data_IF_105442688034
#
_entry.id   IF_105442688034
#
_cell.length_a   1.000
_cell.length_b   1.000
_cell.length_c   1.000
_cell.angle_alpha   90.00
_cell.angle_beta   90.00
_cell.angle_gamma   90.00
#
_symmetry.space_group_name_H-M   'P 1'
#
loop_
_entity.id
_entity.type
_entity.pdbx_description
1 polymer ?
#
# COMPACT_ATOMS: atom_id res chain seq x y z
N UNK A 1 -0.17 -27.08 2.46
CA UNK A 1 -0.90 -26.06 3.13
C UNK A 1 -0.64 -25.12 2.14
N UNK A 2 -1.71 -24.18 1.15
CA UNK A 2 -1.02 -23.25 0.43
C UNK A 2 -1.75 -22.08 1.04
N UNK A 3 -0.41 -21.46 1.68
CA UNK A 3 0.07 -20.07 1.95
C UNK A 3 -0.66 -19.33 0.87
N UNK A 4 -1.89 -18.61 1.17
CA UNK A 4 -1.99 -17.79 0.45
C UNK A 4 -1.29 -16.83 0.36
N UNK A 5 -0.54 -16.13 -0.81
CA UNK A 5 0.36 -15.23 -0.93
C UNK A 5 -0.35 -14.33 -1.62
N UNK A 6 0.18 -13.49 -0.58
CA UNK A 6 -0.83 -12.27 -1.09
C UNK A 6 -0.18 -11.20 -2.35
N UNK A 7 -1.36 -10.88 -3.29
CA UNK A 7 -1.35 -10.65 -4.61
C UNK A 7 -0.71 -9.01 -4.37
N UNK A 8 -0.56 -7.99 -5.54
CA UNK A 8 -0.23 -7.32 -5.09
C UNK A 8 -1.78 -6.42 -5.50
N UNK A 9 -2.25 -5.54 -5.29
CA UNK A 9 -3.45 -4.75 -5.17
C UNK A 9 -3.33 -3.77 -6.89
N UNK A 10 -1.81 -3.53 -7.36
CA UNK A 10 -2.19 -2.83 -8.42
C UNK A 10 -2.07 -3.82 -10.05
N UNK A 11 -0.71 -4.63 -9.68
CA UNK A 11 -0.63 -5.41 -11.02
C UNK A 11 -1.34 -6.66 -10.65
N UNK A 12 -1.74 -7.63 -9.51
CA UNK A 12 -2.13 -8.57 -9.35
C UNK A 12 -0.77 -9.63 -9.05
N UNK A 13 -0.01 -9.44 -9.31
CA UNK A 13 1.66 -10.61 -9.15
C UNK A 13 1.82 -10.91 -7.36
N UNK A 14 2.54 -11.69 -7.23
CA UNK A 14 2.45 -11.96 -5.73
C UNK A 14 3.77 -11.18 -5.13
N UNK A 15 3.07 -10.97 -4.07
CA UNK A 15 3.83 -9.99 -2.72
C UNK A 15 5.19 -10.92 -2.47
N UNK A 16 6.45 -10.70 -3.05
CA UNK A 16 7.27 -12.09 -2.37
C UNK A 16 8.15 -11.26 -1.20
N UNK A 17 8.20 -9.61 -1.37
CA UNK A 17 8.20 -8.90 0.07
C UNK A 17 7.48 -8.06 0.94
N UNK A 18 7.67 -8.04 2.02
CA UNK A 18 6.69 -7.46 2.84
C UNK A 18 7.51 -5.68 2.60
N UNK A 19 6.90 -4.41 3.39
CA UNK A 19 7.16 -3.35 3.40
C UNK A 19 6.71 -2.16 2.95
N UNK A 20 5.72 -2.33 1.58
CA UNK A 20 5.63 -1.37 0.45
C UNK A 20 3.45 -1.75 0.64
N UNK A 21 2.99 -1.21 1.63
CA UNK A 21 1.75 -0.99 2.24
C UNK A 21 1.64 0.40 2.17
N UNK A 22 0.18 0.31 1.79
CA UNK A 22 -0.42 1.52 1.66
C UNK A 22 -1.74 1.79 2.40
N UNK A 23 -1.90 3.14 3.65
CA UNK A 23 -3.82 3.19 4.08
C UNK A 23 -4.27 3.56 3.19
N UNK A 24 -5.26 3.25 2.82
CA UNK A 24 -6.23 4.41 2.03
C UNK A 24 -7.42 3.86 2.77
N UNK A 25 -8.28 5.10 2.68
CA UNK A 25 -10.01 5.14 2.93
C UNK A 25 -10.70 3.95 2.99
N UNK A 26 -10.13 2.81 1.44
CA UNK A 26 -10.54 1.22 1.42
C UNK A 26 -10.56 0.39 1.93
N UNK A 27 -9.10 0.89 3.10
CA UNK A 27 -8.22 -0.28 3.73
C UNK A 27 -6.48 0.03 3.00
N UNK A 28 -6.29 -0.98 3.84
CA UNK A 28 -4.77 -1.52 3.78
C UNK A 28 -4.45 -2.27 2.66
N UNK A 29 -3.64 -1.48 1.23
CA UNK A 29 -3.24 -1.75 0.49
C UNK A 29 -1.87 -2.42 0.41
N UNK A 30 -1.49 -3.62 -0.62
CA UNK A 30 0.08 -4.22 -0.53
C UNK A 30 -0.01 -4.33 -1.96
N UNK A 31 1.53 -3.83 -2.12
CA UNK A 31 2.23 -3.78 -3.47
C UNK A 31 3.36 -4.90 -3.66
N UNK A 32 4.15 -5.00 -4.79
CA UNK A 32 4.85 -6.26 -4.81
C UNK A 32 6.57 -5.18 -4.99
N UNK A 33 6.47 -3.94 -4.76
CA UNK A 33 7.53 -2.84 -5.16
C UNK A 33 6.97 -1.38 -4.87
N UNK A 34 8.02 -0.67 -4.58
CA UNK A 34 7.90 0.94 -4.36
C UNK A 34 7.08 1.09 -5.99
N UNK A 35 7.48 0.69 -6.71
CA UNK A 35 7.22 1.39 -8.02
C UNK A 35 5.15 1.19 -8.16
N UNK A 36 4.82 -0.06 -7.73
CA UNK A 36 3.29 -0.54 -7.47
C UNK A 36 2.84 0.56 -6.45
N UNK A 37 3.46 1.15 -5.21
CA UNK A 37 3.05 1.49 -4.36
C UNK A 37 3.19 3.10 -4.97
N UNK A 38 3.60 3.77 -5.50
CA UNK A 38 3.76 5.05 -6.18
C UNK A 38 2.87 5.19 -7.16
N UNK A 39 2.78 4.83 -7.60
CA UNK A 39 1.56 4.98 -9.05
C UNK A 39 0.33 4.60 -8.63
N UNK A 40 -0.19 3.80 -7.46
CA UNK A 40 -1.43 3.90 -6.74
C UNK A 40 -1.17 5.04 -6.07
N UNK A 41 -0.23 5.21 -5.05
CA UNK A 41 -0.63 7.02 -4.63
C UNK A 41 -0.79 8.04 -5.69
N UNK A 42 -0.48 7.82 -6.93
CA UNK A 42 -1.07 9.06 -7.88
C UNK A 42 -2.14 8.91 -8.68
N UNK A 43 -2.53 7.69 -8.53
CA UNK A 43 -3.73 7.48 -9.22
C UNK A 43 -4.83 7.67 -8.06
N UNK A 44 -4.59 7.63 -7.08
CA UNK A 44 -5.77 7.20 -6.01
C UNK A 44 -5.15 8.14 -4.79
N UNK A 45 -4.69 9.43 -5.06
CA UNK A 45 -4.39 10.13 -4.10
C UNK A 45 -5.34 10.71 -3.17
N UNK A 46 -6.61 10.89 -3.37
CA UNK A 46 -7.53 11.63 -2.42
C UNK A 46 -7.84 10.30 -1.56
N UNK A 47 -7.54 9.00 -2.03
CA UNK A 47 -8.07 7.84 -1.50
C UNK A 47 -6.92 7.25 0.04
N UNK A 48 -5.52 7.92 -0.61
CA UNK A 48 -4.46 7.48 0.37
C UNK A 48 -4.53 8.37 1.81
N UNK A 49 -4.86 7.53 2.98
CA UNK A 49 -4.65 8.26 4.01
C UNK A 49 -3.34 8.47 3.98
N UNK A 50 -3.13 9.87 4.21
CA UNK A 50 -1.29 10.33 4.25
C UNK A 50 -0.99 9.66 5.76
N UNK A 51 -0.38 9.40 5.77
CA UNK A 51 -0.26 9.24 7.57
C UNK A 51 0.59 10.31 8.43
N UNK A 52 -0.20 11.42 8.82
CA UNK A 52 -0.45 12.53 9.73
C UNK A 52 -0.41 11.75 10.31
N UNK A 53 1.06 11.86 10.97
CA UNK A 53 1.95 11.83 12.19
C UNK A 53 1.58 12.43 13.04
N UNK A 54 0.45 13.00 14.12
CA UNK A 54 -0.04 13.69 14.98
C UNK A 54 1.17 13.88 15.63
N UNK A 55 2.11 15.03 14.85
CA UNK A 55 3.35 15.94 16.11
C UNK A 55 2.34 17.02 16.00
N UNK A 56 1.62 17.07 16.12
CA UNK A 56 1.78 18.57 17.56
C UNK A 56 2.44 18.00 18.72
N UNK A 57 3.67 18.81 18.46
CA UNK A 57 4.35 19.07 20.24
C UNK A 57 5.34 19.88 20.08
N UNK A 58 4.28 21.11 20.26
CA UNK A 58 4.66 22.26 20.97
C UNK A 58 6.10 23.16 20.44
#
# INVERSE_FOLDING_TARGET
>A
MSEKQKQCDLCGLDVEVDGFELKTTEGDKRFCCEGCKGIYQMLHEDQVLSETSNSDKN
#
